data_IF_657670717383
#
_entry.id   IF_657670717383
#
_cell.length_a   1.000
_cell.length_b   1.000
_cell.length_c   1.000
_cell.angle_alpha   90.00
_cell.angle_beta   90.00
_cell.angle_gamma   90.00
#
_symmetry.space_group_name_H-M   'P 1'
#
loop_
_entity.id
_entity.type
_entity.pdbx_description
1 polymer ?
#
# COMPACT_ATOMS: atom_id res chain seq x y z
N UNK A 1 1.37 -9.69 5.58
CA UNK A 1 1.18 -9.81 4.03
C UNK A 1 2.02 -8.98 3.91
N UNK A 2 2.83 -8.63 3.09
CA UNK A 2 4.01 -7.59 2.40
C UNK A 2 3.42 -7.35 1.08
N UNK A 3 2.99 -5.89 0.61
CA UNK A 3 3.64 -5.47 -0.51
C UNK A 3 4.86 -5.11 -0.92
N UNK A 4 5.16 -5.94 -1.71
CA UNK A 4 6.79 -5.66 -2.33
C UNK A 4 6.88 -5.49 -4.04
N UNK A 5 7.32 -4.57 -3.90
CA UNK A 5 8.22 -4.31 -5.44
C UNK A 5 8.74 -5.71 -6.02
N UNK A 6 8.60 -5.99 -7.27
CA UNK A 6 9.12 -7.09 -7.25
C UNK A 6 10.56 -6.78 -7.29
N UNK A 7 11.24 -7.85 -6.27
CA UNK A 7 12.57 -8.24 -5.82
C UNK A 7 12.85 -6.65 -4.74
N UNK A 8 13.75 -7.33 -3.87
CA UNK A 8 14.42 -6.28 -2.94
C UNK A 8 15.28 -5.25 -3.90
N UNK A 9 14.49 -5.15 -4.97
CA UNK A 9 14.98 -3.71 -5.95
C UNK A 9 15.45 -2.46 -5.34
N UNK A 10 16.71 -2.16 -5.28
CA UNK A 10 17.38 -1.19 -5.60
C UNK A 10 16.50 0.02 -5.80
N UNK A 11 15.85 -0.12 -6.49
CA UNK A 11 15.06 0.95 -7.99
C UNK A 11 14.47 1.37 -7.08
N UNK A 12 13.81 2.77 -7.00
CA UNK A 12 12.80 3.58 -6.81
C UNK A 12 11.83 3.23 -7.38
N UNK A 13 10.27 2.99 -7.11
CA UNK A 13 9.48 3.35 -7.75
C UNK A 13 9.01 4.03 -8.83
N UNK A 14 8.84 3.65 -10.03
CA UNK A 14 8.49 4.53 -11.34
C UNK A 14 7.15 5.72 -10.64
N UNK A 15 7.25 6.49 -10.60
CA UNK A 15 6.44 7.70 -10.02
C UNK A 15 5.78 7.71 -11.33
N UNK A 16 4.23 7.52 -11.29
CA UNK A 16 3.56 7.95 -12.72
C UNK A 16 2.29 8.74 -12.56
N UNK A 17 1.65 9.28 -13.20
CA UNK A 17 0.14 10.01 -13.13
C UNK A 17 -1.24 8.97 -13.54
N UNK A 18 -2.13 9.58 -12.42
CA UNK A 18 -3.23 8.57 -13.70
C UNK A 18 -3.06 9.22 -14.84
N UNK A 19 -3.69 8.10 -15.49
CA UNK A 19 -3.86 8.19 -16.85
C UNK A 19 -5.16 8.64 -17.19
N UNK A 20 -5.65 9.98 -16.99
CA UNK A 20 -7.31 10.57 -17.34
C UNK A 20 -6.92 11.66 -18.42
N UNK A 21 -7.47 10.91 -19.80
CA UNK A 21 -7.56 12.08 -21.13
C UNK A 21 -9.09 12.66 -20.80
N UNK A 22 -8.61 14.08 -20.78
CA UNK A 22 -9.42 15.16 -21.05
C UNK A 22 -9.62 15.89 -19.40
N UNK A 23 -8.87 15.59 -18.15
CA UNK A 23 -8.44 15.89 -17.08
C UNK A 23 -6.94 16.99 -16.77
N UNK A 24 -6.34 17.02 -17.80
CA UNK A 24 -4.73 17.51 -18.57
C UNK A 24 -4.76 18.90 -17.69
N UNK A 25 -5.97 19.73 -17.38
CA UNK A 25 -6.06 20.95 -16.66
C UNK A 25 -5.83 20.56 -15.28
N UNK A 26 -6.09 19.44 -14.65
CA UNK A 26 -6.07 18.83 -13.33
C UNK A 26 -4.78 18.66 -12.73
N UNK A 27 -4.05 17.65 -14.10
CA UNK A 27 -2.85 16.90 -13.97
C UNK A 27 -2.24 17.41 -14.75
N UNK A 28 -1.74 18.32 -14.82
CA UNK A 28 -0.90 19.41 -15.52
C UNK A 28 0.43 18.99 -15.52
N UNK A 29 1.31 18.36 -16.67
CA UNK A 29 2.04 18.00 -17.04
C UNK A 29 3.73 18.56 -17.12
N UNK A 30 3.08 20.29 -17.03
CA UNK A 30 4.41 20.77 -16.14
C UNK A 30 4.76 20.45 -15.14
N UNK A 31 4.09 19.46 -13.96
CA UNK A 31 4.54 19.24 -12.62
C UNK A 31 4.97 17.93 -12.87
N UNK A 32 6.23 17.98 -12.15
CA UNK A 32 7.32 16.65 -11.64
C UNK A 32 6.46 16.14 -10.77
N UNK A 33 6.20 14.53 -10.98
CA UNK A 33 5.51 13.58 -10.32
C UNK A 33 6.00 13.76 -8.83
N UNK A 34 5.06 13.13 -7.88
CA UNK A 34 5.50 13.29 -6.54
C UNK A 34 6.94 12.14 -5.92
N UNK A 35 7.52 13.51 -5.55
CA UNK A 35 9.07 12.41 -5.39
C UNK A 35 8.92 11.67 -4.12
N UNK A 36 9.50 10.03 -4.82
CA UNK A 36 9.55 9.02 -3.77
C UNK A 36 9.70 8.93 -2.18
N UNK A 37 10.39 9.80 -1.63
CA UNK A 37 10.41 10.56 -0.49
C UNK A 37 8.85 11.14 0.34
N UNK A 38 8.71 12.09 -1.00
CA UNK A 38 7.22 12.76 -0.17
C UNK A 38 5.84 11.65 -0.43
N UNK A 39 6.29 10.81 -1.62
CA UNK A 39 4.82 9.64 -1.48
C UNK A 39 5.18 8.63 -0.30
N UNK A 40 6.31 8.27 0.40
CA UNK A 40 6.35 7.62 1.44
C UNK A 40 6.07 8.33 2.44
N UNK A 41 6.78 9.63 2.80
CA UNK A 41 6.28 10.44 3.49
C UNK A 41 5.02 10.46 4.16
N UNK A 42 4.29 10.61 3.24
CA UNK A 42 2.60 10.83 2.52
C UNK A 42 2.19 9.74 3.46
N UNK A 43 2.18 8.34 2.38
CA UNK A 43 1.85 7.03 2.96
C UNK A 43 2.39 6.71 4.86
N UNK A 44 3.47 7.02 5.88
CA UNK A 44 3.95 6.92 6.59
C UNK A 44 3.07 7.53 7.01
N UNK A 45 2.38 8.39 7.10
CA UNK A 45 1.44 9.93 8.00
C UNK A 45 -0.08 9.03 7.88
N UNK A 46 -0.33 8.23 6.57
CA UNK A 46 -2.18 8.35 6.39
C UNK A 46 -2.31 6.88 7.93
N UNK A 47 -3.52 7.12 8.56
CA UNK A 47 -4.31 6.58 9.49
C UNK A 47 -4.40 5.41 8.86
N UNK A 48 -5.06 5.28 7.47
CA UNK A 48 -5.80 4.05 7.26
C UNK A 48 -5.37 3.65 5.95
N UNK A 49 -5.62 2.27 5.10
CA UNK A 49 -5.59 2.86 4.29
C UNK A 49 -6.45 1.27 3.15
N UNK A 50 -6.87 2.05 1.99
CA UNK A 50 -7.82 1.02 1.47
C UNK A 50 -6.96 -0.35 0.81
N UNK A 51 -7.30 -1.51 0.51
CA UNK A 51 -6.49 -2.30 -0.21
C UNK A 51 -7.58 -2.98 -1.69
N UNK A 52 -7.35 -3.04 -2.73
CA UNK A 52 -7.70 -3.53 -3.75
C UNK A 52 -7.11 -4.74 -4.10
N UNK A 53 -7.89 -5.76 -3.74
CA UNK A 53 -7.35 -7.06 -4.50
C UNK A 53 -8.58 -7.94 -5.63
N UNK A 54 -7.88 -9.01 -6.66
CA UNK A 54 -8.92 -9.19 -7.41
C UNK A 54 -9.70 -10.97 -6.86
N UNK A 55 -10.94 -11.41 -7.04
CA UNK A 55 -11.49 -12.31 -6.38
C UNK A 55 -11.25 -13.03 -7.81
N UNK A 56 -11.26 -14.68 -6.96
CA UNK A 56 -11.24 -15.79 -7.99
C UNK A 56 -12.22 -15.67 -9.71
N UNK A 57 -13.18 -14.80 -9.36
CA UNK A 57 -14.02 -14.74 -10.57
C UNK A 57 -13.85 -13.68 -11.63
N UNK A 58 -12.68 -12.95 -10.56
CA UNK A 58 -12.21 -11.35 -11.50
C UNK A 58 -12.84 -9.99 -11.49
N UNK A 59 -13.56 -10.31 -9.94
CA UNK A 59 -14.29 -8.90 -9.46
C UNK A 59 -13.32 -8.31 -8.78
N UNK A 60 -13.30 -7.08 -8.83
CA UNK A 60 -12.49 -6.13 -7.14
C UNK A 60 -13.04 -6.62 -6.31
N UNK A 61 -12.11 -6.41 -5.63
CA UNK A 61 -12.55 -6.30 -4.04
C UNK A 61 -11.35 -5.40 -3.32
N UNK A 62 -12.07 -4.25 -2.77
CA UNK A 62 -11.66 -3.17 -1.52
C UNK A 62 -12.04 -3.72 -0.37
N UNK A 63 -10.82 -3.29 0.78
CA UNK A 63 -11.28 -3.36 1.73
C UNK A 63 -10.42 -2.33 2.87
N UNK A 64 -10.71 -1.74 4.28
CA UNK A 64 -9.72 -0.92 4.38
C UNK A 64 -8.74 -1.98 5.05
N UNK A 65 -7.56 -1.34 5.35
CA UNK A 65 -6.84 -2.52 6.22
C UNK A 65 -6.18 -1.34 7.11
N UNK A 66 -4.99 -1.96 7.94
CA UNK A 66 -3.94 -0.85 8.81
C UNK A 66 -2.77 -1.60 8.47
N UNK A 67 -1.68 -0.79 8.19
CA UNK A 67 -0.33 -1.15 7.61
C UNK A 67 1.07 0.04 8.37
N UNK A 68 1.79 -0.65 8.06
CA UNK A 68 3.65 0.28 8.36
C UNK A 68 4.12 0.31 6.97
N UNK A 69 3.93 1.57 6.70
CA UNK A 69 5.68 2.05 6.08
C UNK A 69 7.21 1.93 6.62
N UNK A 70 7.41 0.51 6.44
CA UNK A 70 8.95 0.47 7.02
C UNK A 70 9.81 -0.42 5.91
N UNK A 71 11.19 -1.08 6.02
CA UNK A 71 12.12 -1.49 5.03
C UNK A 71 11.57 -1.01 4.15
N UNK A 72 11.64 -0.16 2.98
CA UNK A 72 11.78 0.31 1.90
C UNK A 72 9.98 -0.43 1.25
N UNK A 73 8.95 -0.61 1.99
CA UNK A 73 8.02 -1.64 1.32
C UNK A 73 6.90 -1.31 2.61
N UNK A 74 5.63 -1.22 2.13
CA UNK A 74 4.49 -1.53 3.26
C UNK A 74 3.68 -2.71 2.84
N UNK A 75 3.64 -2.74 4.57
CA UNK A 75 3.30 -4.15 5.40
C UNK A 75 2.15 -3.94 6.13
N UNK A 76 1.32 -4.99 6.02
CA UNK A 76 -0.20 -5.28 6.16
C UNK A 76 -0.48 -6.35 7.42
N UNK A 77 -1.15 -6.82 8.24
CA UNK A 77 -1.52 -7.64 8.81
C UNK A 77 -3.43 -8.06 8.43
N UNK A 78 -3.57 -9.57 8.09
CA UNK A 78 -4.79 -10.06 7.53
C UNK A 78 -4.86 -11.61 7.62
N UNK A 79 -6.04 -12.15 8.36
CA UNK A 79 -5.67 -13.08 9.15
C UNK A 79 -6.15 -14.03 7.96
N UNK A 80 -5.57 -15.32 7.65
CA UNK A 80 -5.02 -16.32 6.58
C UNK A 80 -6.66 -16.56 6.21
N UNK A 81 -7.43 -17.08 7.03
CA UNK A 81 -8.92 -17.51 6.47
C UNK A 81 -9.79 -16.08 5.60
N UNK A 82 -9.18 -15.00 5.22
CA UNK A 82 -9.91 -13.92 5.25
C UNK A 82 -10.00 -13.76 3.26
N UNK A 83 -11.16 -12.99 2.91
CA UNK A 83 -10.90 -13.06 1.18
C UNK A 83 -9.78 -12.34 0.90
N UNK A 84 -9.34 -11.45 1.74
CA UNK A 84 -8.26 -10.70 1.07
C UNK A 84 -7.32 -11.43 1.26
N UNK A 85 -6.62 -12.73 2.07
CA UNK A 85 -5.77 -13.36 1.59
C UNK A 85 -5.90 -14.45 0.84
N UNK A 86 -7.06 -14.89 0.58
CA UNK A 86 -7.52 -15.96 -0.28
C UNK A 86 -7.20 -15.56 -2.20
N UNK A 87 -7.90 -13.93 -2.18
CA UNK A 87 -7.82 -13.31 -3.22
C UNK A 87 -5.91 -12.96 -3.60
N UNK A 88 -5.39 -12.88 -2.64
CA UNK A 88 -3.94 -12.49 -2.81
C UNK A 88 -3.29 -13.29 -2.86
N UNK A 89 -3.61 -14.75 -2.57
CA UNK A 89 -2.83 -16.01 -2.88
C UNK A 89 -2.57 -16.41 -4.27
N UNK A 90 -4.16 -16.10 -4.60
CA UNK A 90 -4.69 -16.49 -5.86
C UNK A 90 -3.98 -15.60 -7.08
N UNK A 91 -4.08 -14.47 -7.20
CA UNK A 91 -3.52 -13.13 -7.77
C UNK A 91 -2.61 -11.97 -6.94
N UNK A 92 -1.38 -11.92 -6.87
CA UNK A 92 -0.55 -11.36 -5.64
C UNK A 92 -0.97 -9.84 -6.16
N UNK A 93 -1.39 -9.64 -7.88
CA UNK A 93 -1.27 -8.55 -7.87
C UNK A 93 -2.50 -7.64 -7.23
N UNK A 94 -2.36 -5.85 -6.60
CA UNK A 94 -2.96 -5.43 -5.85
C UNK A 94 -2.53 -3.87 -5.99
N UNK A 95 -3.64 -3.05 -5.56
CA UNK A 95 -3.72 -1.30 -5.09
C UNK A 95 -3.67 -1.32 -3.85
N UNK A 96 -2.57 -0.68 -3.32
CA UNK A 96 -3.03 0.20 -2.07
C UNK A 96 -3.36 1.60 -1.73
N UNK A 97 -4.34 2.36 -1.59
CA UNK A 97 -4.47 3.71 -1.51
C UNK A 97 -4.25 4.40 -0.03
N UNK A 98 -3.85 5.48 0.00
CA UNK A 98 -3.59 5.96 1.20
C UNK A 98 -5.77 6.72 1.84
N UNK A 99 -5.68 6.65 2.69
CA UNK A 99 -7.48 7.25 3.42
C UNK A 99 -7.42 9.04 2.69
N UNK A 100 -6.42 9.77 2.69
CA UNK A 100 -6.83 10.93 2.27
C UNK A 100 -6.72 11.39 0.44
N UNK A 101 -7.99 11.66 0.14
CA UNK A 101 -7.99 11.62 -0.88
C UNK A 101 -7.08 13.26 -1.77
N UNK A 102 -7.24 13.92 -0.71
CA UNK A 102 -6.55 15.07 -1.28
C UNK A 102 -5.04 15.61 -1.73
N UNK A 103 -4.38 14.38 -0.77
CA UNK A 103 -2.97 14.28 -1.22
C UNK A 103 -2.61 12.60 -1.02
N UNK A 104 -3.61 11.70 -2.11
CA UNK A 104 -3.53 10.28 -2.72
C UNK A 104 -2.75 10.12 -3.19
N UNK A 105 -2.09 9.13 -2.36
CA UNK A 105 -1.23 8.12 -3.30
C UNK A 105 -1.37 6.91 -3.06
N UNK A 106 -1.45 6.57 -4.52
CA UNK A 106 -1.42 5.37 -4.80
C UNK A 106 0.05 4.25 -5.50
N UNK A 107 0.05 2.92 -4.49
CA UNK A 107 0.91 2.38 -4.48
C UNK A 107 0.47 1.10 -5.20
N UNK A 108 0.69 0.62 -6.39
CA UNK A 108 0.61 -0.53 -7.54
C UNK A 108 1.89 -1.89 -7.21
N UNK A 109 1.15 -2.79 -6.88
CA UNK A 109 2.17 -3.88 -6.81
C UNK A 109 1.79 -5.40 -6.58
N UNK A 110 2.87 -6.35 -5.90
CA UNK A 110 2.76 -7.40 -5.54
C UNK A 110 2.63 -7.86 -4.29
N UNK A 111 1.82 -8.69 -3.50
CA UNK A 111 1.51 -8.84 -2.26
C UNK A 111 2.78 -10.11 -2.11
N UNK A 112 3.16 -9.86 -0.80
CA UNK A 112 3.75 -11.58 -0.68
C UNK A 112 3.55 -11.95 0.95
N UNK A 113 3.20 -13.45 1.37
CA UNK A 113 3.12 -13.64 2.75
C UNK A 113 4.48 -13.62 3.15
N UNK A 114 4.72 -13.08 4.35
CA UNK A 114 5.89 -13.26 4.94
C UNK A 114 6.05 -14.49 6.18
N UNK A 115 6.87 -14.94 6.18
CA UNK A 115 6.53 -16.11 7.08
C UNK A 115 7.85 -15.86 8.29
N UNK A 116 8.93 -14.88 7.71
CA UNK A 116 9.90 -15.08 8.89
C UNK A 116 9.33 -14.36 10.10
N UNK A 117 10.11 -14.61 11.04
CA UNK A 117 9.75 -14.57 12.57
C UNK A 117 9.90 -13.13 12.94
N UNK A 118 11.65 -12.47 12.84
CA UNK A 118 11.76 -11.09 12.62
C UNK A 118 11.54 -10.33 12.35
N UNK A 119 11.01 -10.11 10.99
CA UNK A 119 10.27 -9.43 10.19
C UNK A 119 8.96 -9.04 10.83
N UNK A 120 8.18 -10.60 11.56
CA UNK A 120 7.09 -10.27 11.50
C UNK A 120 6.83 -9.07 12.79
N UNK A 121 8.26 -9.60 14.22
CA UNK A 121 8.35 -8.81 15.21
C UNK A 121 8.60 -7.54 15.23
N UNK A 122 9.75 -7.11 14.07
CA UNK A 122 9.54 -5.81 13.79
C UNK A 122 8.05 -4.97 13.01
N UNK A 123 7.24 -5.71 12.07
CA UNK A 123 6.15 -5.19 12.06
C UNK A 123 5.23 -5.05 13.50
N UNK A 124 5.04 -5.72 13.92
CA UNK A 124 4.26 -6.05 15.45
C UNK A 124 4.50 -4.92 16.17
N UNK A 125 5.95 -4.57 16.26
CA UNK A 125 6.34 -2.98 17.29
C UNK A 125 6.11 -2.04 16.56
N UNK A 126 6.14 -1.81 15.26
CA UNK A 126 6.20 -0.45 14.67
C UNK A 126 4.38 -0.44 14.30
N UNK A 127 3.32 -1.62 14.37
CA UNK A 127 1.80 -1.66 14.20
C UNK A 127 1.25 -1.05 15.99
N UNK A 128 2.36 -1.27 16.65
CA UNK A 128 1.61 -0.93 18.13
C UNK A 128 1.74 0.12 18.21
N UNK A 129 3.04 0.85 18.07
CA UNK A 129 3.09 2.31 18.01
C UNK A 129 2.26 3.12 17.31
N UNK A 130 2.24 2.56 16.04
CA UNK A 130 1.39 3.17 15.34
C UNK A 130 -0.27 3.53 16.27
N UNK A 131 -0.58 2.16 16.72
CA UNK A 131 -1.92 2.06 16.91
C UNK A 131 -2.06 3.15 18.20
N UNK A 132 -0.79 2.75 19.19
CA UNK A 132 -0.98 3.72 20.64
C UNK A 132 -0.93 5.05 20.02
N UNK A 133 0.06 5.67 19.32
CA UNK A 133 -0.02 7.26 18.68
C UNK A 133 -1.21 7.68 17.77
N UNK A 134 -2.42 6.68 16.98
CA UNK A 134 -3.54 6.97 16.38
C UNK A 134 -4.62 6.84 16.36
N UNK A 135 -4.80 6.09 17.27
CA UNK A 135 -6.43 5.29 17.72
C UNK A 135 -7.05 5.62 18.91
N UNK A 136 -6.01 6.74 19.79
CA UNK A 136 -6.67 7.42 20.74
C UNK A 136 -7.36 8.57 20.92
N UNK A 137 -8.26 8.75 19.83
CA UNK A 137 -9.18 10.41 19.62
C UNK A 137 -10.39 9.26 19.56
#
# INVERSE_FOLDING_TARGET
>A
MMLASKKASRHVPTAGRPYMSGYDMVFRQDKRPLSWTRATGRFSRAHNYYLSAVRADGRPHVMPIWGVWFDRSFYFSTARRSRKSKNLSLNPSCVVCSENAWEAVILEGVAKEVREGSLRSRFNSSLQERVRLGYGR
#
